data_IF_741874944783
#
_entry.id   IF_741874944783
#
_cell.length_a   1.000
_cell.length_b   1.000
_cell.length_c   1.000
_cell.angle_alpha   90.00
_cell.angle_beta   90.00
_cell.angle_gamma   90.00
#
_symmetry.space_group_name_H-M   'P 1'
#
loop_
_entity.id
_entity.type
_entity.pdbx_description
1 polymer ?
#
# COMPACT_ATOMS: atom_id res chain seq x y z
N UNK A 1 2.09 0.15 -5.76
CA UNK A 1 3.12 0.65 -5.37
C UNK A 1 4.39 0.36 -6.51
N UNK A 2 5.41 0.91 -7.44
CA UNK A 2 6.10 0.96 -8.49
C UNK A 2 7.16 1.06 -8.24
N UNK A 3 8.16 0.90 -9.28
CA UNK A 3 9.56 1.35 -9.37
C UNK A 3 10.05 2.10 -10.42
N UNK A 4 10.63 3.14 -10.32
CA UNK A 4 10.97 3.62 -12.26
C UNK A 4 11.20 2.97 -13.29
N UNK A 5 11.62 1.72 -12.58
CA UNK A 5 12.21 0.64 -13.79
C UNK A 5 11.19 -0.07 -14.38
N UNK A 6 9.95 -0.03 -13.38
CA UNK A 6 9.01 -1.05 -13.73
C UNK A 6 8.19 -0.59 -14.46
N UNK A 7 8.39 0.20 -15.68
CA UNK A 7 7.20 0.61 -16.78
C UNK A 7 6.91 -0.67 -17.24
N UNK A 8 7.17 -2.02 -17.75
CA UNK A 8 6.57 -2.15 -18.01
C UNK A 8 5.49 -3.05 -17.29
N UNK A 9 5.37 -3.71 -16.06
CA UNK A 9 4.38 -4.24 -15.07
C UNK A 9 3.71 -2.61 -15.12
N UNK A 10 3.75 -1.21 -15.09
CA UNK A 10 2.49 -0.05 -14.90
C UNK A 10 1.76 -0.46 -16.42
N UNK A 11 2.44 -0.76 -17.84
CA UNK A 11 1.78 -0.63 -19.00
C UNK A 11 0.77 -1.96 -18.99
N UNK A 12 1.50 -2.75 -18.23
CA UNK A 12 0.28 -4.44 -18.42
C UNK A 12 -0.66 -4.05 -17.33
N UNK A 13 -0.65 -3.27 -16.05
CA UNK A 13 -1.64 -2.89 -15.01
C UNK A 13 -2.88 -2.31 -15.93
N UNK A 14 -2.42 -1.35 -16.48
CA UNK A 14 -3.13 -0.08 -17.18
C UNK A 14 -3.66 -1.01 -18.58
N UNK A 15 -3.03 -1.89 -19.15
CA UNK A 15 -3.75 -2.76 -20.00
C UNK A 15 -4.78 -3.75 -20.21
N UNK A 16 -4.80 -3.89 -18.28
CA UNK A 16 -5.78 -4.74 -18.16
C UNK A 16 -6.69 -4.48 -17.11
N UNK A 17 -6.54 -4.94 -15.66
CA UNK A 17 -7.06 -4.32 -14.94
C UNK A 17 -7.75 -3.22 -14.47
N UNK A 18 -6.80 -2.22 -14.65
CA UNK A 18 -7.16 -1.07 -15.08
C UNK A 18 -7.62 -0.19 -16.44
N UNK A 19 -7.37 -1.34 -17.25
CA UNK A 19 -8.01 -0.32 -18.69
C UNK A 19 -10.03 0.16 -18.72
N UNK A 20 -10.54 -0.81 -17.53
CA UNK A 20 -11.89 -0.86 -17.42
C UNK A 20 -12.30 0.55 -16.36
N UNK A 21 -11.11 1.05 -15.79
CA UNK A 21 -11.66 2.13 -14.56
C UNK A 21 -11.76 3.72 -15.44
N UNK A 22 -11.98 3.40 -17.21
CA UNK A 22 -12.45 4.89 -17.95
C UNK A 22 -10.90 5.65 -17.92
N UNK A 23 -9.88 5.27 -18.24
CA UNK A 23 -8.78 6.18 -17.95
C UNK A 23 -8.56 6.98 -16.82
N UNK A 24 -8.60 6.54 -15.32
CA UNK A 24 -8.60 6.90 -14.26
C UNK A 24 -9.89 8.30 -14.38
N UNK A 25 -11.10 8.12 -15.27
CA UNK A 25 -12.52 9.01 -15.32
C UNK A 25 -13.72 8.71 -14.44
N UNK A 26 -13.46 7.13 -14.06
CA UNK A 26 -14.43 6.26 -13.39
C UNK A 26 -14.80 6.33 -11.62
N UNK A 27 -15.21 5.63 -11.05
CA UNK A 27 -15.57 5.95 -9.65
C UNK A 27 -14.38 4.95 -9.00
N UNK A 28 -13.14 4.84 -9.91
CA UNK A 28 -11.92 4.26 -9.21
C UNK A 28 -10.99 4.99 -9.44
N UNK A 29 -10.15 5.68 -8.92
CA UNK A 29 -8.92 6.58 -9.17
C UNK A 29 -7.30 5.58 -9.28
N UNK A 30 -6.55 5.76 -9.67
CA UNK A 30 -5.24 5.15 -9.83
C UNK A 30 -3.93 6.15 -9.68
N UNK A 31 -3.09 5.80 -8.83
CA UNK A 31 -1.61 6.40 -9.17
C UNK A 31 -0.60 5.36 -9.07
N UNK A 32 0.34 5.46 -9.77
CA UNK A 32 1.69 4.97 -9.58
C UNK A 32 2.54 5.82 -8.87
N UNK A 33 3.11 5.06 -7.35
CA UNK A 33 3.95 5.66 -6.65
C UNK A 33 5.18 4.91 -6.92
N UNK A 34 6.20 6.05 -7.06
CA UNK A 34 7.97 5.63 -7.37
C UNK A 34 8.59 7.12 -6.14
N UNK A 35 9.60 6.34 -5.95
CA UNK A 35 10.76 7.19 -4.96
C UNK A 35 11.17 7.59 -5.95
N UNK A 36 12.11 8.75 -5.76
CA UNK A 36 13.23 9.40 -6.87
C UNK A 36 14.09 8.25 -7.22
N UNK A 37 14.26 8.47 -8.37
CA UNK A 37 15.65 8.16 -9.44
C UNK A 37 15.75 9.50 -9.87
N UNK A 38 17.19 9.00 -10.49
CA UNK A 38 17.41 9.93 -11.70
C UNK A 38 16.30 10.21 -12.52
N UNK A 39 15.84 11.15 -12.85
CA UNK A 39 14.67 11.40 -13.91
C UNK A 39 15.17 11.34 -15.15
N UNK A 40 14.30 10.17 -15.80
CA UNK A 40 15.39 9.35 -16.79
C UNK A 40 14.12 10.30 -18.08
N UNK A 41 14.57 10.04 -19.39
CA UNK A 41 13.86 10.52 -20.30
C UNK A 41 12.30 9.62 -20.64
N UNK A 42 12.60 8.63 -20.39
CA UNK A 42 11.41 7.44 -20.38
C UNK A 42 10.78 8.22 -19.68
N UNK A 43 10.78 8.17 -18.48
CA UNK A 43 10.10 8.22 -17.47
C UNK A 43 9.05 9.54 -17.30
N UNK A 44 10.20 10.77 -17.91
CA UNK A 44 9.18 11.94 -18.22
C UNK A 44 8.40 11.90 -19.26
N UNK A 45 8.71 11.39 -20.16
CA UNK A 45 7.68 10.75 -21.03
C UNK A 45 6.76 10.20 -20.79
N UNK A 46 6.75 9.14 -19.76
CA UNK A 46 5.85 7.94 -19.67
C UNK A 46 4.82 9.13 -18.54
N UNK A 47 5.15 10.05 -17.42
CA UNK A 47 4.31 10.53 -17.25
C UNK A 47 3.50 11.51 -17.85
N UNK A 48 4.24 12.50 -18.47
CA UNK A 48 3.55 12.94 -19.32
C UNK A 48 2.57 13.16 -19.89
N UNK A 49 2.59 11.33 -20.78
CA UNK A 49 1.22 10.60 -21.33
C UNK A 49 0.03 10.56 -20.83
N UNK A 50 0.80 9.78 -19.25
CA UNK A 50 -0.39 9.04 -18.85
C UNK A 50 -0.48 9.59 -17.76
N UNK A 51 0.02 10.98 -16.85
CA UNK A 51 -0.34 11.62 -15.64
C UNK A 51 -1.00 10.97 -14.49
N UNK A 52 -0.27 9.61 -14.59
CA UNK A 52 -0.73 8.90 -13.24
C UNK A 52 0.66 8.89 -12.14
N UNK A 53 1.23 9.25 -12.63
CA UNK A 53 2.80 8.99 -11.96
C UNK A 53 2.79 10.22 -10.73
N UNK A 54 3.85 9.61 -9.19
CA UNK A 54 3.15 10.22 -8.38
C UNK A 54 4.71 9.85 -7.46
N UNK A 55 5.99 11.17 -8.07
CA UNK A 55 6.99 10.67 -7.51
C UNK A 55 7.50 11.27 -6.05
N UNK A 56 8.13 10.60 -5.09
CA UNK A 56 8.53 11.17 -3.50
C UNK A 56 10.00 11.47 -3.48
N UNK A 57 10.14 12.03 -2.72
CA UNK A 57 11.95 12.69 -2.91
C UNK A 57 12.59 11.85 -1.42
N UNK A 58 12.57 10.52 -1.95
CA UNK A 58 13.42 9.47 -1.56
C UNK A 58 14.04 8.58 -2.54
N UNK A 59 15.00 8.21 -2.00
CA UNK A 59 15.63 6.70 -2.78
C UNK A 59 14.75 5.61 -2.92
N UNK A 60 14.31 4.77 -4.18
CA UNK A 60 13.28 4.07 -4.05
C UNK A 60 14.14 2.96 -4.10
N UNK A 61 13.59 2.00 -2.96
CA UNK A 61 14.46 0.87 -2.51
C UNK A 61 13.29 -0.05 -1.40
N UNK A 62 13.65 -1.26 -1.28
CA UNK A 62 12.67 -1.99 -0.25
C UNK A 62 12.56 -1.43 0.96
N UNK A 63 13.91 -1.10 1.45
CA UNK A 63 14.23 -0.64 2.51
C UNK A 63 13.01 1.01 2.85
N UNK A 64 12.68 1.47 2.06
CA UNK A 64 11.93 2.84 1.76
C UNK A 64 10.45 2.30 1.78
N UNK A 65 9.98 1.53 1.58
CA UNK A 65 8.74 1.71 1.19
C UNK A 65 7.80 1.92 1.90
N UNK A 66 8.48 1.95 3.73
CA UNK A 66 7.26 2.82 4.07
C UNK A 66 7.39 4.55 3.96
N UNK A 67 8.25 5.22 3.47
CA UNK A 67 8.37 5.99 3.06
C UNK A 67 7.31 6.50 2.00
N UNK A 68 7.75 5.29 1.24
CA UNK A 68 6.54 5.25 -0.31
C UNK A 68 4.73 4.89 0.30
N UNK A 69 4.50 4.27 1.24
CA UNK A 69 3.33 4.03 1.72
C UNK A 69 2.73 5.08 2.42
N UNK A 70 3.68 5.65 3.17
CA UNK A 70 3.09 6.98 4.06
C UNK A 70 2.90 8.30 2.93
N UNK A 71 3.40 8.81 2.09
CA UNK A 71 3.74 9.21 0.65
C UNK A 71 2.48 9.15 0.18
N UNK A 72 1.45 7.70 -0.03
CA UNK A 72 0.51 7.67 -1.11
C UNK A 72 -0.38 7.93 0.23
N UNK A 73 -0.51 7.77 1.45
CA UNK A 73 -1.49 8.40 2.33
C UNK A 73 -1.29 9.49 2.75
N UNK A 74 -0.64 10.28 2.80
CA UNK A 74 -0.34 11.95 2.92
C UNK A 74 -1.24 12.67 1.62
N UNK A 75 -0.74 12.38 0.50
CA UNK A 75 -1.16 12.19 -1.32
C UNK A 75 -2.89 12.06 -1.09
N UNK A 76 -3.49 10.65 -0.75
CA UNK A 76 -4.63 10.64 -0.86
C UNK A 76 -5.76 11.42 0.29
N UNK A 77 -4.80 11.59 1.33
CA UNK A 77 -5.56 12.43 2.31
C UNK A 77 -5.75 13.77 1.65
N UNK A 78 -4.98 14.36 1.19
CA UNK A 78 -4.93 16.00 0.38
C UNK A 78 -5.53 15.81 -0.54
N UNK A 79 -5.65 15.07 -1.22
CA UNK A 79 -5.91 15.08 -3.20
C UNK A 79 -7.24 14.62 -3.39
N UNK A 80 -7.44 13.28 -2.62
CA UNK A 80 -8.51 12.25 -2.96
C UNK A 80 -10.23 12.71 -1.57
N UNK A 81 -10.13 13.71 -1.11
CA UNK A 81 -10.95 13.88 -0.06
C UNK A 81 -12.42 13.83 -0.12
N UNK A 82 -13.13 13.09 -1.79
CA UNK A 82 -14.08 12.25 -2.02
C UNK A 82 -14.33 11.15 -1.87
N UNK A 83 -12.86 10.42 -2.02
CA UNK A 83 -12.76 9.15 -1.80
C UNK A 83 -13.11 8.52 -0.58
N UNK A 84 -14.09 7.48 -0.57
CA UNK A 84 -14.76 6.97 0.31
C UNK A 84 -13.68 5.90 1.05
N UNK A 85 -12.97 4.87 -0.12
CA UNK A 85 -12.10 3.80 0.59
C UNK A 85 -10.80 4.28 -0.17
N UNK A 86 -9.33 3.93 -0.12
CA UNK A 86 -8.45 3.78 -0.28
C UNK A 86 -7.98 2.26 -0.68
N UNK A 87 -6.91 1.84 -2.17
CA UNK A 87 -6.37 0.06 -1.75
C UNK A 87 -4.83 0.88 -2.08
N UNK A 88 -4.05 0.16 -1.18
CA UNK A 88 -2.60 -0.09 -1.72
C UNK A 88 -2.44 -1.45 -2.27
N UNK A 89 -1.65 -1.53 -3.27
CA UNK A 89 -1.56 -2.54 -4.07
C UNK A 89 0.31 -2.41 -4.59
N UNK A 90 0.32 -3.58 -4.98
CA UNK A 90 1.97 -3.64 -5.59
C UNK A 90 1.80 -3.85 -7.00
N UNK A 91 3.02 -3.38 -7.67
CA UNK A 91 2.88 -3.68 -9.61
C UNK A 91 3.28 -4.68 -9.59
N UNK A 92 2.92 -5.56 -9.05
CA UNK A 92 2.95 -7.52 -10.04
C UNK A 92 1.83 -8.56 -8.61
N UNK A 93 0.89 -7.31 -8.78
CA UNK A 93 -0.44 -7.96 -7.90
C UNK A 93 -1.43 -7.60 -9.49
N UNK A 94 -2.70 -8.54 -9.70
CA UNK A 94 -3.89 -9.05 -10.22
C UNK A 94 -4.76 -8.38 -9.50
N UNK A 95 -5.60 -6.80 -10.01
CA UNK A 95 -6.72 -6.76 -9.00
C UNK A 95 -7.94 -6.84 -10.31
N UNK A 96 -8.80 -8.06 -9.10
CA UNK A 96 -10.31 -8.14 -10.32
C UNK A 96 -11.39 -6.74 -9.71
N UNK A 97 -11.49 -5.80 -10.70
CA UNK A 97 -12.13 -5.34 -10.18
C UNK A 97 -13.24 -4.83 -9.21
N UNK A 98 -14.40 -5.76 -10.25
CA UNK A 98 -15.44 -5.79 -9.55
C UNK A 98 -15.82 -7.08 -8.63
N UNK A 99 -14.84 -8.01 -8.24
CA UNK A 99 -14.51 -8.34 -7.05
C UNK A 99 -14.43 -7.29 -5.95
N UNK A 100 -13.10 -6.71 -6.07
CA UNK A 100 -12.80 -5.80 -5.17
C UNK A 100 -14.44 -4.72 -5.07
N UNK A 101 -14.88 -4.37 -5.51
CA UNK A 101 -16.16 -3.44 -5.42
C UNK A 101 -16.98 -4.14 -4.17
N UNK A 102 -17.21 -5.38 -4.77
CA UNK A 102 -18.49 -6.14 -3.96
C UNK A 102 -17.51 -6.40 -2.79
N UNK A 103 -16.34 -6.83 -2.37
CA UNK A 103 -15.57 -6.94 -1.29
C UNK A 103 -15.88 -5.44 -0.31
N UNK A 104 -15.25 -4.77 -0.73
CA UNK A 104 -15.66 -3.19 -0.13
C UNK A 104 -17.22 -2.73 0.16
N UNK A 105 -18.12 -3.17 -0.71
CA UNK A 105 -19.62 -2.66 -0.53
C UNK A 105 -19.98 -3.71 0.83
N UNK A 106 -19.86 -5.12 0.90
CA UNK A 106 -19.75 -6.12 2.19
C UNK A 106 -19.60 -5.75 3.75
N UNK A 107 -18.08 -4.93 3.18
CA UNK A 107 -17.52 -4.85 4.31
C UNK A 107 -17.38 -3.43 4.51
N UNK A 108 -18.11 -2.92 4.01
CA UNK A 108 -17.77 -1.03 4.20
C UNK A 108 -17.89 -0.56 5.72
N UNK A 109 -19.06 -1.07 6.75
CA UNK A 109 -19.14 -0.89 8.18
C UNK A 109 -17.65 -0.81 8.68
N UNK A 110 -17.21 -2.07 8.34
CA UNK A 110 -16.10 -2.34 9.72
C UNK A 110 -14.53 -1.63 9.09
N UNK A 111 -14.39 -1.45 7.36
CA UNK A 111 -13.77 -0.78 6.73
C UNK A 111 -13.07 0.93 7.42
N UNK A 112 -14.56 1.36 7.96
CA UNK A 112 -15.05 2.59 8.41
C UNK A 112 -13.51 2.83 9.88
N UNK A 113 -13.21 1.89 10.61
CA UNK A 113 -12.34 1.50 11.58
C UNK A 113 -11.29 0.59 11.48
N UNK A 114 -10.95 -0.09 10.12
CA UNK A 114 -9.96 -0.82 10.22
C UNK A 114 -9.62 -1.25 8.99
N UNK A 115 -8.29 -1.88 8.61
CA UNK A 115 -7.73 -1.73 7.77
C UNK A 115 -7.66 -3.66 7.21
N UNK A 116 -8.32 -3.70 5.57
CA UNK A 116 -8.38 -5.19 5.20
C UNK A 116 -8.11 -5.55 4.33
N UNK A 117 -7.60 -7.20 4.46
CA UNK A 117 -6.75 -7.27 3.21
C UNK A 117 -6.42 -8.85 3.65
N UNK A 118 -5.60 -9.32 3.18
CA UNK A 118 -4.94 -10.86 4.26
C UNK A 118 -3.89 -10.89 4.71
N UNK A 119 -4.71 -10.66 6.31
CA UNK A 119 -4.48 -10.21 7.60
C UNK A 119 -3.46 -11.68 8.44
N UNK A 120 -2.68 -11.19 9.31
CA UNK A 120 -2.63 -12.36 9.88
C UNK A 120 -2.43 -11.49 11.76
N UNK A 121 -2.79 -12.21 12.50
CA UNK A 121 -3.01 -12.07 13.35
C UNK A 121 -1.25 -12.09 14.17
N UNK A 122 -0.43 -12.75 14.18
CA UNK A 122 0.86 -12.46 15.24
C UNK A 122 1.44 -13.09 13.80
N UNK A 123 2.66 -12.63 13.82
CA UNK A 123 4.01 -13.10 12.83
C UNK A 123 5.16 -12.67 13.91
N UNK A 124 6.16 -13.75 13.95
CA UNK A 124 7.62 -13.44 14.72
C UNK A 124 8.69 -12.67 13.61
N UNK A 125 9.18 -11.48 13.91
CA UNK A 125 10.59 -10.70 13.42
C UNK A 125 11.23 -11.69 12.57
N UNK A 126 11.67 -12.19 11.37
CA UNK A 126 12.87 -13.07 10.64
C UNK A 126 14.17 -12.01 11.50
N UNK A 127 14.75 -13.33 11.88
CA UNK A 127 16.32 -12.36 12.36
C UNK A 127 17.67 -12.71 11.29
N UNK A 128 17.19 -13.44 10.71
CA UNK A 128 18.15 -14.03 9.79
C UNK A 128 18.51 -12.72 8.77
N UNK A 129 19.59 -12.40 8.83
CA UNK A 129 20.21 -11.11 8.05
C UNK A 129 20.29 -11.30 6.37
N UNK A 130 20.02 -12.69 5.97
CA UNK A 130 20.17 -12.89 4.31
C UNK A 130 18.59 -12.72 3.74
N UNK A 131 17.86 -12.33 4.58
CA UNK A 131 16.20 -12.33 4.18
C UNK A 131 16.10 -11.05 4.15
N UNK A 132 15.00 -10.47 3.10
CA UNK A 132 14.82 -9.33 2.56
C UNK A 132 13.64 -8.44 3.85
N UNK A 133 13.08 -9.81 4.70
CA UNK A 133 12.41 -8.99 5.82
C UNK A 133 13.33 -8.86 7.03
N UNK A 134 14.72 -8.91 6.64
CA UNK A 134 15.60 -9.04 7.93
C UNK A 134 15.06 -8.29 9.23
N UNK A 135 14.66 -8.11 10.45
CA UNK A 135 14.92 -7.50 11.28
C UNK A 135 15.59 -7.43 12.52
N UNK A 136 16.74 -6.57 12.91
CA UNK A 136 17.40 -6.39 13.65
C UNK A 136 16.77 -6.63 15.18
N UNK A 137 16.99 -6.67 16.34
CA UNK A 137 16.86 -6.34 17.68
C UNK A 137 16.61 -5.07 17.85
N UNK A 138 17.66 -4.43 17.34
CA UNK A 138 17.78 -2.98 17.30
C UNK A 138 16.98 -2.33 17.09
N UNK A 139 16.20 -2.67 15.84
CA UNK A 139 15.25 -2.34 14.92
C UNK A 139 14.02 -2.00 15.81
N UNK A 140 13.78 -3.75 15.61
CA UNK A 140 12.78 -3.71 16.80
C UNK A 140 12.47 -5.22 17.85
N UNK A 141 12.77 -4.64 19.03
CA UNK A 141 13.27 -5.51 20.03
C UNK A 141 12.17 -6.25 20.38
N UNK A 142 10.70 -6.30 20.60
CA UNK A 142 9.94 -7.37 20.32
C UNK A 142 9.75 -8.61 19.95
N UNK A 143 9.48 -9.57 20.60
CA UNK A 143 9.43 -11.01 19.84
C UNK A 143 8.33 -11.80 18.92
N UNK A 144 6.82 -10.54 18.57
CA UNK A 144 6.25 -10.63 17.65
C UNK A 144 6.17 -9.11 17.20
N UNK A 145 5.69 -9.68 16.00
CA UNK A 145 4.90 -8.27 15.25
C UNK A 145 3.36 -7.95 16.01
N UNK A 146 2.82 -7.19 16.38
CA UNK A 146 1.47 -6.96 15.73
C UNK A 146 0.59 -7.79 14.57
N UNK A 147 -0.62 -8.18 14.79
CA UNK A 147 -1.02 -8.37 13.57
C UNK A 147 -1.06 -7.17 12.31
N UNK A 148 -1.07 -7.82 11.08
CA UNK A 148 -0.55 -6.93 10.23
C UNK A 148 -1.51 -7.38 8.98
N UNK A 149 -1.96 -6.81 7.90
CA UNK A 149 -2.26 -7.16 6.56
C UNK A 149 -1.21 -7.53 5.70
N UNK A 150 -1.02 -8.16 4.81
CA UNK A 150 -0.06 -8.06 4.07
C UNK A 150 0.22 -6.70 2.84
N UNK A 151 1.26 -6.64 2.49
CA UNK A 151 1.81 -5.60 2.34
C UNK A 151 1.58 -5.60 0.34
N UNK A 152 1.10 -6.66 -0.02
CA UNK A 152 0.87 -7.10 -1.34
C UNK A 152 -0.20 -6.57 -1.91
N UNK A 153 -1.31 -6.34 -0.82
CA UNK A 153 -2.42 -5.52 -0.98
C UNK A 153 -3.66 -5.27 0.30
N UNK A 154 -3.96 -4.48 0.48
CA UNK A 154 -5.26 -3.98 1.97
C UNK A 154 -5.85 -2.82 1.23
N UNK A 155 -6.89 -2.53 1.78
CA UNK A 155 -8.16 -1.74 1.53
C UNK A 155 -8.78 -0.96 2.61
N UNK A 156 -8.54 0.53 3.18
CA UNK A 156 -9.34 1.06 4.11
C UNK A 156 -10.28 2.21 4.01
N UNK A 157 -10.94 2.44 4.77
CA UNK A 157 -11.49 4.14 4.31
C UNK A 157 -10.22 5.10 4.51
N UNK A 158 -10.76 6.78 3.96
CA UNK A 158 -9.82 7.74 3.93
C UNK A 158 -9.51 7.98 5.05
N UNK A 159 -10.70 7.93 5.94
CA UNK A 159 -10.62 8.27 7.60
C UNK A 159 -9.61 7.68 8.27
N UNK A 160 -9.72 6.15 8.26
CA UNK A 160 -8.66 5.59 8.73
C UNK A 160 -6.86 5.90 8.48
N UNK A 161 -6.90 6.13 6.67
CA UNK A 161 -5.45 6.80 6.56
C UNK A 161 -5.38 8.39 7.58
N UNK A 162 -6.24 8.74 7.03
CA UNK A 162 -6.52 10.34 8.17
C UNK A 162 -5.22 9.77 9.28
N UNK A 163 -5.99 9.12 10.30
CA UNK A 163 -5.71 8.71 11.69
C UNK A 163 -4.08 7.93 11.40
N UNK A 164 -3.82 7.16 10.68
CA UNK A 164 -2.87 6.70 10.50
C UNK A 164 -1.65 7.57 10.22
N UNK A 165 -2.09 8.45 9.32
CA UNK A 165 -0.46 10.00 8.84
C UNK A 165 -1.02 10.29 10.03
N UNK A 166 -1.64 10.73 10.81
CA UNK A 166 -1.85 11.51 12.09
C UNK A 166 -0.42 10.78 13.28
N UNK A 167 -1.16 9.61 13.85
CA UNK A 167 -0.43 8.78 14.85
C UNK A 167 1.15 8.43 14.24
N UNK A 168 1.15 8.11 12.66
CA UNK A 168 2.63 8.18 12.12
C UNK A 168 3.62 9.00 12.89
N UNK A 169 3.36 9.89 13.11
CA UNK A 169 4.73 10.99 13.15
C UNK A 169 5.16 10.78 14.51
N UNK A 170 4.27 10.11 15.59
CA UNK A 170 4.62 8.94 16.90
C UNK A 170 5.35 7.80 16.66
N UNK A 171 5.43 7.33 15.91
CA UNK A 171 5.55 5.84 15.62
C UNK A 171 7.16 5.61 15.23
N UNK A 172 7.94 5.32 15.65
CA UNK A 172 9.43 4.99 15.30
C UNK A 172 9.11 4.26 13.96
N UNK A 173 10.11 4.90 12.99
CA UNK A 173 10.29 3.89 11.48
C UNK A 173 10.79 2.80 11.55
N UNK A 174 9.81 1.89 10.85
CA UNK A 174 10.44 0.96 10.46
C UNK A 174 10.37 0.65 9.32
N UNK A 175 10.67 -0.28 8.46
CA UNK A 175 11.53 -0.35 7.10
C UNK A 175 10.39 -1.41 5.98
N UNK A 176 9.44 -2.70 6.86
CA UNK A 176 8.66 -3.20 6.71
C UNK A 176 7.33 -2.55 6.65
N UNK A 177 6.43 -2.06 5.41
CA UNK A 177 5.54 -1.10 5.71
C UNK A 177 4.50 -1.91 5.88
N UNK A 178 4.21 -2.67 6.04
CA UNK A 178 2.98 -3.46 6.21
C UNK A 178 2.73 -3.52 7.50
N UNK A 179 4.10 -4.11 8.73
CA UNK A 179 4.00 -3.80 10.08
C UNK A 179 4.49 -2.46 10.42
N UNK A 180 4.77 -1.89 9.48
CA UNK A 180 4.89 0.00 10.20
C UNK A 180 3.36 0.26 10.65
N UNK A 181 2.39 0.26 8.66
CA UNK A 181 0.88 0.48 8.82
C UNK A 181 0.28 -0.60 10.03
N UNK A 182 0.80 -1.72 10.61
CA UNK A 182 0.17 -2.20 11.81
C UNK A 182 0.22 -1.81 12.98
N UNK A 183 1.70 -0.81 12.84
CA UNK A 183 2.18 -0.31 14.66
C UNK A 183 1.24 0.83 14.35
N UNK A 184 0.88 1.62 13.45
CA UNK A 184 0.07 2.86 13.58
C UNK A 184 -1.49 2.81 14.17
N UNK A 185 -1.78 1.50 13.31
CA UNK A 185 -3.61 1.01 13.73
C UNK A 185 -3.08 0.30 14.99
N UNK A 186 -2.20 -0.24 15.60
CA UNK A 186 -2.07 -0.70 16.77
C UNK A 186 -2.16 0.36 17.95
N UNK A 187 -1.47 1.84 17.43
CA UNK A 187 -1.00 2.88 18.53
C UNK A 187 -2.66 3.77 18.40
N UNK A 188 -3.33 3.70 17.28
CA UNK A 188 -4.59 4.40 17.50
C UNK A 188 -5.63 3.13 17.82
N UNK A 189 -5.87 2.39 18.35
CA UNK A 189 -7.29 1.49 18.46
C UNK A 189 -7.72 1.47 17.10
N UNK A 190 -7.30 1.34 16.18
CA UNK A 190 -8.02 0.61 15.15
C UNK A 190 -7.91 -0.64 14.93
N UNK A 191 -8.59 -1.91 13.95
CA UNK A 191 -8.94 -2.75 13.68
C UNK A 191 -7.96 -3.41 12.76
N UNK A 192 -7.22 -4.94 12.42
CA UNK A 192 -7.54 -5.32 11.30
C UNK A 192 -8.57 -6.47 11.39
N UNK A 193 -9.20 -6.53 9.53
CA UNK A 193 -10.07 -6.80 9.22
C UNK A 193 -9.83 -8.08 8.18
N UNK A 194 -9.71 -9.59 8.25
CA UNK A 194 -9.39 -10.19 7.09
C UNK A 194 -10.36 -10.47 6.37
N UNK A 195 -10.07 -9.96 4.91
CA UNK A 195 -11.19 -10.41 4.55
C UNK A 195 -10.67 -11.28 3.29
N UNK A 196 -11.61 -12.39 2.89
CA UNK A 196 -11.32 -13.22 1.97
C UNK A 196 -11.30 -12.76 0.75
N UNK A 197 -10.55 -13.49 -0.28
CA UNK A 197 -10.21 -13.20 -1.95
C UNK A 197 -9.08 -11.95 -1.88
N UNK A 198 -8.08 -11.65 -0.61
CA UNK A 198 -7.16 -11.03 -0.80
C UNK A 198 -6.21 -12.40 -0.92
N UNK A 199 -5.61 -13.08 -2.13
CA UNK A 199 -4.85 -14.26 -1.74
C UNK A 199 -3.60 -13.58 -1.98
N UNK A 200 -2.56 -14.17 -1.13
CA UNK A 200 -0.76 -14.33 -1.66
C UNK A 200 -0.90 -15.15 -2.96
N UNK A 201 0.26 -15.01 -3.80
CA UNK A 201 0.58 -15.59 -4.96
C UNK A 201 1.07 -16.91 -4.75
N UNK A 202 1.21 -17.62 -3.27
CA UNK A 202 1.41 -19.00 -2.82
C UNK A 202 0.73 -19.66 -2.41
N UNK A 203 -0.64 -19.64 -2.85
CA UNK A 203 -1.89 -20.14 -2.26
C UNK A 203 -2.49 -21.43 -3.35
N UNK A 204 -1.55 -20.99 -4.74
CA UNK A 204 -1.89 -22.30 -5.74
C UNK A 204 -1.18 -23.21 -5.97
#
# INVERSE_FOLDING_TARGET
MSSPQNKLSRDAIRDTWLKHTKMNKGNIRYVFLLGESQMTKELEEENFQTMDIILGSFKDTYNNLTYKTMMSFQWATKHCRNAQFVMKTDDDVYVHIPGLKRVINENANALQNAVGGSCQRIASPIRDKRSKWYASFESYPEKTYPGYCSGTGYVTSLNVITKIVEISKTVPFFHLEDVYVALCIKKNGLRLHPISGFMLAYDF
#
